data_IF_335276838918
#
_entry.id   IF_335276838918
#
_cell.length_a   1.000
_cell.length_b   1.000
_cell.length_c   1.000
_cell.angle_alpha   90.00
_cell.angle_beta   90.00
_cell.angle_gamma   90.00
#
_symmetry.space_group_name_H-M   'P 1'
#
loop_
_entity.id
_entity.type
_entity.pdbx_description
1 polymer ?
#
# COMPACT_ATOMS: atom_id res chain seq x y z
N UNK A 1 39.79 -0.41 -3.00
CA UNK A 1 38.84 -1.58 -3.34
C UNK A 1 38.73 -2.67 -1.94
N UNK A 2 38.73 -2.47 -1.30
CA UNK A 2 38.70 -2.69 0.33
C UNK A 2 36.74 -2.03 0.81
N UNK A 3 37.73 -0.65 1.21
CA UNK A 3 36.65 0.10 1.64
C UNK A 3 35.08 0.20 0.73
N UNK A 4 35.18 0.43 -0.78
CA UNK A 4 34.19 0.48 -1.94
C UNK A 4 33.02 -1.02 -1.47
N UNK A 5 34.13 -1.79 -1.27
CA UNK A 5 33.18 -2.89 -1.13
C UNK A 5 32.22 -3.29 -0.13
N UNK A 6 33.08 -2.75 1.58
CA UNK A 6 32.55 -2.13 2.53
C UNK A 6 31.04 -1.49 2.39
N UNK A 7 31.49 -0.35 1.81
CA UNK A 7 30.09 0.77 1.68
C UNK A 7 29.08 -0.24 1.09
N UNK A 8 29.44 -0.88 0.23
CA UNK A 8 27.96 -1.53 -0.89
C UNK A 8 27.43 -2.82 0.26
N UNK A 9 28.30 -3.14 0.89
CA UNK A 9 27.57 -4.05 2.04
C UNK A 9 26.48 -3.42 2.77
N UNK A 10 27.33 -3.03 3.31
CA UNK A 10 26.13 -1.87 4.27
C UNK A 10 25.30 -0.85 3.58
N UNK A 11 25.20 -1.04 2.78
CA UNK A 11 24.13 -0.21 2.01
C UNK A 11 22.90 -1.09 1.81
N UNK A 12 23.36 -2.21 1.53
CA UNK A 12 22.57 -3.68 0.90
C UNK A 12 22.00 -3.99 2.19
N UNK A 13 22.48 -4.40 3.59
CA UNK A 13 21.89 -4.66 4.41
C UNK A 13 20.62 -3.50 4.86
N UNK A 14 21.02 -2.04 5.04
CA UNK A 14 19.98 -1.50 5.50
C UNK A 14 18.80 -1.35 4.74
N UNK A 15 19.02 -1.47 2.91
CA UNK A 15 17.96 -1.73 2.50
C UNK A 15 16.82 -2.94 2.78
N UNK A 16 18.09 -4.29 2.68
CA UNK A 16 16.92 -5.13 3.36
C UNK A 16 16.54 -5.02 4.48
N UNK A 17 17.05 -4.69 5.34
CA UNK A 17 16.06 -4.28 6.35
C UNK A 17 14.95 -3.49 6.50
N UNK A 18 14.60 -1.92 5.52
CA UNK A 18 13.76 -1.18 5.44
C UNK A 18 12.51 -2.23 4.34
N UNK A 19 13.42 -2.69 3.74
CA UNK A 19 12.19 -3.85 2.89
C UNK A 19 11.54 -4.94 3.57
N UNK A 20 12.41 -5.33 4.86
CA UNK A 20 11.44 -5.91 5.29
C UNK A 20 10.66 -5.84 6.42
N UNK A 21 10.93 -4.30 6.94
CA UNK A 21 10.13 -3.86 7.71
C UNK A 21 9.16 -3.35 7.14
N UNK A 22 9.02 -2.75 5.75
CA UNK A 22 7.64 -2.72 4.78
C UNK A 22 6.76 -3.15 4.76
N UNK A 23 7.90 -4.49 3.96
CA UNK A 23 6.87 -5.95 3.36
C UNK A 23 6.36 -6.55 5.13
N UNK A 24 6.84 -6.00 6.18
CA UNK A 24 6.02 -6.87 7.75
C UNK A 24 5.07 -6.14 7.63
N UNK A 25 4.60 -4.44 7.60
CA UNK A 25 3.64 -3.81 7.30
C UNK A 25 2.47 -3.84 6.87
N UNK A 26 2.74 -4.22 5.54
CA UNK A 26 1.64 -4.44 4.49
C UNK A 26 0.41 -5.18 4.60
N UNK A 27 -0.60 -5.00 4.61
CA UNK A 27 -2.04 -5.25 5.26
C UNK A 27 -2.17 -6.62 4.17
N UNK A 28 -3.06 -7.68 4.68
CA UNK A 28 -3.41 -8.50 3.66
C UNK A 28 -4.55 -8.13 2.72
N UNK A 29 -4.43 -8.54 1.45
CA UNK A 29 -5.70 -8.50 0.33
C UNK A 29 -7.27 -8.62 0.77
N UNK A 30 -8.16 -8.00 0.50
CA UNK A 30 -9.25 -7.83 0.81
C UNK A 30 -10.00 -8.90 -0.11
N UNK A 31 -10.89 -10.69 0.33
CA UNK A 31 -11.57 -11.16 -0.18
C UNK A 31 -13.11 -10.10 -0.72
N UNK A 32 -12.39 -9.45 -1.95
CA UNK A 32 -13.60 -8.59 -2.27
C UNK A 32 -14.87 -9.50 -2.91
N UNK A 33 -14.89 -10.54 -3.07
CA UNK A 33 -16.14 -11.53 -3.83
C UNK A 33 -16.86 -11.72 -1.96
N UNK A 34 -16.12 -12.10 -1.06
CA UNK A 34 -16.49 -12.10 0.03
C UNK A 34 -17.31 -11.06 1.11
N UNK A 35 -16.80 -9.36 1.03
CA UNK A 35 -17.05 -8.54 0.84
C UNK A 35 -18.89 -8.61 0.52
N UNK A 36 -18.69 -8.77 -1.09
CA UNK A 36 -19.83 -8.33 -1.76
C UNK A 36 -20.92 -9.32 -1.74
N UNK A 37 -20.83 -10.61 -1.17
CA UNK A 37 -21.23 -11.53 -0.67
C UNK A 37 -22.26 -11.04 0.47
N UNK A 38 -21.61 -10.11 1.67
CA UNK A 38 -22.19 -9.71 2.80
C UNK A 38 -22.90 -8.71 2.53
N UNK A 39 -22.92 -7.76 1.50
CA UNK A 39 -23.92 -7.05 1.28
C UNK A 39 -24.82 -6.94 -0.22
N UNK A 40 -25.20 -8.36 -0.32
CA UNK A 40 -25.62 -8.96 -1.49
C UNK A 40 -26.93 -9.19 -1.41
N UNK A 41 -27.82 -8.66 0.04
CA UNK A 41 -29.56 -8.66 -0.08
C UNK A 41 -29.58 -6.77 -0.38
N UNK A 42 -29.01 -6.02 0.12
CA UNK A 42 -28.91 -4.78 0.29
C UNK A 42 -28.09 -3.89 0.30
N UNK A 43 -27.46 -4.05 -0.31
CA UNK A 43 -26.37 -3.05 -1.37
C UNK A 43 -26.29 -1.61 -1.32
N UNK A 44 -25.92 -0.45 -0.24
CA UNK A 44 -26.03 0.77 -0.30
C UNK A 44 -25.19 1.13 -0.96
N UNK A 45 -25.67 2.69 -1.73
CA UNK A 45 -24.27 3.18 -2.33
C UNK A 45 -23.16 3.55 -1.78
N UNK A 46 -23.20 3.70 -0.90
CA UNK A 46 -21.56 3.59 -0.15
C UNK A 46 -21.05 2.45 0.19
N UNK A 47 -22.08 1.33 0.50
CA UNK A 47 -21.36 -0.24 0.14
C UNK A 47 -20.68 -0.35 -1.24
N UNK A 48 -21.11 0.35 -2.82
CA UNK A 48 -20.80 0.05 -3.32
C UNK A 48 -19.15 0.84 -3.70
N UNK A 49 -19.47 1.88 -3.08
CA UNK A 49 -18.14 3.11 -3.10
C UNK A 49 -16.74 2.72 -1.70
N UNK A 50 -17.18 1.56 -0.81
CA UNK A 50 -16.36 0.70 0.39
C UNK A 50 -16.06 -0.56 -0.81
N UNK A 51 -16.55 -1.21 -1.74
CA UNK A 51 -15.87 -2.30 -2.77
C UNK A 51 -15.17 -1.74 -3.68
N UNK A 52 -15.27 -0.91 -4.53
CA UNK A 52 -14.06 0.04 -5.36
C UNK A 52 -13.46 0.65 -4.35
N UNK A 53 -13.43 1.37 -2.90
CA UNK A 53 -11.78 1.75 -2.96
C UNK A 53 -11.30 0.35 -1.99
N UNK A 54 -11.94 -0.79 -1.67
CA UNK A 54 -11.10 -2.52 -1.50
C UNK A 54 -10.20 -2.27 -2.76
N UNK A 55 -10.91 -2.43 -3.54
CA UNK A 55 -10.58 -2.63 -4.90
C UNK A 55 -9.09 -2.52 -5.32
N UNK A 56 -9.23 -0.87 -5.07
CA UNK A 56 -7.86 0.37 -5.27
C UNK A 56 -6.91 0.00 -4.45
N UNK A 57 -7.53 -0.33 -3.23
CA UNK A 57 -6.49 -0.30 -1.92
C UNK A 57 -5.98 -1.94 -2.35
N UNK A 58 -6.47 -2.71 -2.70
CA UNK A 58 -5.75 -4.10 -3.11
C UNK A 58 -4.62 -4.21 -3.96
N UNK A 59 -5.07 -3.72 -5.70
CA UNK A 59 -4.17 -3.20 -5.89
C UNK A 59 -2.79 -2.33 -6.05
N UNK A 60 -3.07 -1.42 -5.04
CA UNK A 60 -2.07 -0.91 -4.44
C UNK A 60 -1.02 -1.87 -3.81
N UNK A 61 -1.41 -2.40 -2.59
CA UNK A 61 -0.17 -3.68 -2.09
C UNK A 61 -0.47 -4.56 -2.49
N UNK A 62 -0.99 -4.80 -3.36
CA UNK A 62 -0.18 -6.33 -4.44
C UNK A 62 0.77 -5.44 -5.11
N UNK A 63 0.85 -4.64 -5.66
CA UNK A 63 2.38 -3.98 -6.72
C UNK A 63 3.12 -3.38 -5.72
N UNK A 64 2.60 -2.98 -4.45
CA UNK A 64 3.68 -3.02 -2.99
C UNK A 64 4.58 -4.09 -3.18
N UNK A 65 3.90 -5.30 -2.52
CA UNK A 65 4.31 -6.28 -2.02
C UNK A 65 4.99 -6.99 -2.81
N UNK A 66 4.46 -6.85 -4.86
CA UNK A 66 5.49 -7.76 -5.44
C UNK A 66 7.08 -7.16 -5.70
N UNK A 67 7.07 -5.94 -5.74
CA UNK A 67 8.10 -5.00 -5.61
C UNK A 67 9.55 -5.36 -4.50
N UNK A 68 8.86 -5.27 -3.28
CA UNK A 68 9.83 -5.54 -2.07
C UNK A 68 9.67 -6.78 -1.94
N UNK A 69 9.34 -8.11 -2.38
CA UNK A 69 9.15 -9.09 -3.06
C UNK A 69 10.55 -9.71 -3.80
N UNK A 70 10.59 -8.94 -4.84
CA UNK A 70 11.09 -9.24 -6.06
C UNK A 70 12.61 -8.15 -5.93
N UNK A 71 12.42 -7.37 -5.35
CA UNK A 71 13.75 -6.32 -4.53
C UNK A 71 14.23 -7.56 -3.29
N UNK A 72 13.84 -8.29 -2.45
CA UNK A 72 14.63 -9.41 -1.24
C UNK A 72 15.05 -10.34 -2.09
N UNK A 73 14.21 -11.21 -3.33
CA UNK A 73 14.90 -11.94 -4.22
C UNK A 73 16.27 -11.43 -4.89
N UNK A 74 15.95 -10.21 -5.22
CA UNK A 74 17.10 -9.61 -6.16
C UNK A 74 18.60 -9.65 -5.12
N UNK A 75 18.24 -9.33 -3.96
CA UNK A 75 19.27 -9.15 -2.90
C UNK A 75 19.91 -10.40 -2.34
N UNK A 76 18.60 -11.21 -2.60
CA UNK A 76 19.62 -12.58 -1.91
C UNK A 76 20.07 -13.38 -3.19
N UNK A 77 19.90 -12.77 -4.73
CA UNK A 77 20.52 -13.60 -5.82
C UNK A 77 19.53 -14.30 -6.37
N UNK A 78 18.33 -14.55 -6.07
CA UNK A 78 17.48 -15.27 -6.89
C UNK A 78 16.78 -14.22 -8.29
N UNK A 79 16.94 -13.41 -8.30
CA UNK A 79 16.18 -12.50 -8.60
C UNK A 79 17.21 -11.53 -9.39
N UNK A 80 17.12 -10.79 -10.96
CA UNK A 80 17.59 -9.86 -11.30
C UNK A 80 17.22 -8.69 -10.70
N UNK A 81 17.83 -7.66 -10.18
CA UNK A 81 17.62 -6.33 -10.48
C UNK A 81 17.23 -5.59 -11.48
N UNK A 82 15.97 -4.62 -11.80
CA UNK A 82 15.74 -4.00 -12.92
C UNK A 82 15.60 -3.03 -12.78
N UNK A 83 15.67 -2.15 -13.85
CA UNK A 83 15.71 -0.51 -13.64
C UNK A 83 14.51 0.37 -12.61
N UNK A 84 13.37 -0.38 -13.25
CA UNK A 84 11.92 -0.05 -11.60
C UNK A 84 12.33 -0.40 -10.49
N UNK A 85 13.28 -1.66 -10.14
CA UNK A 85 13.24 -2.07 -8.91
C UNK A 85 14.25 -1.14 -8.17
N UNK A 86 15.41 -0.65 -9.01
CA UNK A 86 15.97 -0.10 -8.82
C UNK A 86 15.64 1.59 -8.60
N UNK A 87 14.83 2.04 -8.98
CA UNK A 87 14.37 3.16 -8.54
C UNK A 87 13.16 3.29 -7.61
N UNK A 88 13.04 2.36 -7.17
CA UNK A 88 11.54 1.78 -6.02
C UNK A 88 12.92 1.94 -4.88
N UNK A 89 13.80 1.22 -5.09
CA UNK A 89 15.08 0.90 -3.62
C UNK A 89 15.68 2.40 -3.57
N UNK A 90 15.76 3.38 -4.47
CA UNK A 90 16.19 4.57 -4.39
C UNK A 90 15.45 5.90 -3.81
N UNK A 91 14.00 5.09 -3.96
CA UNK A 91 12.34 5.98 -3.79
C UNK A 91 12.76 5.82 -1.79
N UNK A 92 12.96 4.20 -1.38
CA UNK A 92 12.74 4.31 -0.24
C UNK A 92 13.33 4.09 0.47
N UNK A 93 15.09 3.82 0.44
CA UNK A 93 16.31 4.50 0.84
C UNK A 93 16.31 6.08 1.15
N UNK A 94 15.85 6.78 0.26
CA UNK A 94 15.65 8.20 0.48
C UNK A 94 14.39 8.66 1.48
N UNK A 95 13.29 8.02 1.90
CA UNK A 95 12.58 7.93 2.88
C UNK A 95 11.44 8.59 1.84
N UNK A 96 11.08 7.89 0.68
CA UNK A 96 9.93 8.70 -0.75
C UNK A 96 9.16 7.59 -0.63
N UNK A 97 8.09 8.29 -1.19
CA UNK A 97 7.17 7.42 -1.66
C UNK A 97 7.45 6.92 -3.02
N UNK A 98 8.08 5.96 -3.26
CA UNK A 98 8.10 5.29 -5.38
C UNK A 98 7.19 5.72 -5.68
N UNK A 99 7.52 6.87 -7.58
CA UNK A 99 6.50 6.90 -8.52
C UNK A 99 5.96 5.51 -8.60
N UNK A 100 6.28 4.53 -8.88
CA UNK A 100 5.71 3.00 -8.85
C UNK A 100 4.94 2.85 -8.11
N UNK A 101 4.38 3.25 -7.15
CA UNK A 101 3.03 3.06 -5.67
C UNK A 101 2.47 4.26 -5.98
N UNK A 102 2.69 5.29 -6.44
CA UNK A 102 1.76 6.33 -6.38
C UNK A 102 0.85 6.45 -6.99
N UNK A 103 1.23 6.03 -8.77
CA UNK A 103 0.15 5.94 -9.32
C UNK A 103 -0.77 5.30 -8.75
N UNK A 104 -0.95 4.35 -7.66
CA UNK A 104 -2.47 4.19 -7.43
C UNK A 104 -2.67 4.30 -6.00
N UNK A 105 -1.85 5.12 -5.57
CA UNK A 105 -2.37 5.63 -4.25
C UNK A 105 -2.88 7.18 -4.87
N UNK A 106 -3.94 7.94 -3.78
CA UNK A 106 -4.37 9.07 -3.31
C UNK A 106 -3.09 9.30 -3.20
N UNK A 107 -2.95 10.95 -4.19
CA UNK A 107 -2.35 12.31 -4.08
C UNK A 107 -1.87 12.18 -2.69
N UNK A 108 -0.58 12.77 -2.66
CA UNK A 108 0.38 12.61 -1.09
C UNK A 108 1.60 13.40 -1.33
N UNK A 109 1.73 14.44 -0.48
CA UNK A 109 3.40 15.04 -0.38
C UNK A 109 4.07 14.55 0.99
N UNK A 110 3.34 13.41 1.69
CA UNK A 110 3.75 12.87 2.65
C UNK A 110 5.08 11.91 2.28
N UNK A 111 6.34 11.98 3.36
CA UNK A 111 7.39 11.05 3.67
C UNK A 111 6.75 9.63 3.96
N UNK A 112 7.67 8.73 3.50
CA UNK A 112 7.48 7.03 3.36
C UNK A 112 6.88 6.87 4.54
N UNK A 113 7.28 7.32 5.59
CA UNK A 113 6.77 6.98 7.42
C UNK A 113 5.37 7.62 7.87
N UNK A 114 5.48 8.67 7.38
CA UNK A 114 3.71 8.76 7.90
C UNK A 114 2.96 8.79 6.65
N UNK A 115 3.33 8.20 5.60
CA UNK A 115 2.40 7.67 4.24
C UNK A 115 2.28 6.49 4.86
N UNK A 116 3.06 5.48 5.52
CA UNK A 116 2.74 4.21 5.91
C UNK A 116 1.78 4.09 7.13
N UNK A 117 2.01 4.73 8.24
CA UNK A 117 1.15 5.22 9.13
C UNK A 117 -0.49 5.62 8.54
N UNK A 118 -0.66 6.53 7.43
CA UNK A 118 -1.64 6.65 7.10
C UNK A 118 -2.72 5.42 6.09
N UNK A 119 -1.61 4.62 5.36
CA UNK A 119 -2.06 3.27 5.05
C UNK A 119 -2.42 2.41 6.00
N UNK A 120 -1.91 2.30 6.73
CA UNK A 120 -2.26 1.74 8.00
C UNK A 120 -3.51 1.82 9.38
N UNK A 121 -4.38 3.55 9.25
CA UNK A 121 -5.05 3.84 9.58
C UNK A 121 -6.29 3.55 8.40
N UNK A 122 -6.11 3.77 7.14
CA UNK A 122 -6.94 3.57 6.27
C UNK A 122 -7.44 2.18 6.30
N UNK A 123 -6.64 1.31 6.38
CA UNK A 123 -6.84 -0.32 6.22
C UNK A 123 -7.66 -0.66 7.51
N UNK A 124 -7.80 0.02 8.84
CA UNK A 124 -8.65 0.09 9.97
C UNK A 124 -9.30 0.76 9.65
N UNK A 125 -10.02 1.65 8.86
CA UNK A 125 -11.18 2.05 8.52
C UNK A 125 -11.92 1.48 7.53
N UNK A 126 -11.16 0.80 6.49
CA UNK A 126 -11.43 -0.63 5.86
C UNK A 126 -12.22 -1.52 6.19
N UNK A 127 -11.64 -2.32 6.75
CA UNK A 127 -11.69 -3.20 8.05
C UNK A 127 -12.90 -2.92 8.97
N UNK A 128 -12.70 -2.22 9.30
CA UNK A 128 -14.36 -1.45 10.49
C UNK A 128 -15.55 -1.91 9.26
N UNK A 129 -15.32 -0.90 8.35
CA UNK A 129 -16.74 -0.60 7.36
C UNK A 129 -16.75 -1.90 6.44
N UNK A 130 -16.21 -2.91 6.36
CA UNK A 130 -16.54 -4.08 5.87
C UNK A 130 -17.23 -5.39 7.24
N UNK A 131 -17.07 -4.73 8.23
CA UNK A 131 -17.46 -5.86 9.35
C UNK A 131 -18.62 -5.00 9.52
N UNK A 132 -18.16 -3.96 10.00
CA UNK A 132 -19.73 -3.28 10.89
C UNK A 132 -20.34 -2.79 10.21
N UNK A 133 -20.15 -2.42 8.69
CA UNK A 133 -20.90 -0.98 8.29
C UNK A 133 -20.78 0.36 8.16
N UNK A 134 -21.07 0.97 7.51
CA UNK A 134 -20.95 2.48 7.77
C UNK A 134 -20.36 3.20 8.46
N UNK A 135 -19.04 3.75 8.85
CA UNK A 135 -18.42 4.38 10.01
C UNK A 135 -19.51 5.69 10.45
N UNK A 136 -20.08 5.79 11.64
CA UNK A 136 -20.64 7.02 11.83
C UNK A 136 -20.38 8.22 11.39
N UNK A 137 -18.59 8.35 11.53
CA UNK A 137 -17.88 9.15 10.99
C UNK A 137 -16.53 8.77 10.37
N UNK A 138 -16.88 9.28 9.28
CA UNK A 138 -15.86 9.15 7.55
C UNK A 138 -14.77 10.14 7.79
N UNK A 139 -13.45 8.92 7.87
CA UNK A 139 -12.35 10.01 7.82
C UNK A 139 -12.32 9.97 6.24
N UNK A 140 -12.14 11.43 5.61
CA UNK A 140 -12.80 10.88 4.44
C UNK A 140 -11.12 11.17 3.48
N UNK A 141 -10.04 11.86 4.65
CA UNK A 141 -8.61 11.52 3.59
C UNK A 141 -8.26 10.45 3.38
N UNK A 142 -8.62 9.50 4.30
CA UNK A 142 -8.95 8.09 4.72
C UNK A 142 -8.76 6.87 3.33
N UNK A 143 -9.92 8.06 2.78
CA UNK A 143 -10.15 7.58 1.48
C UNK A 143 -9.46 7.59 0.17
N UNK A 144 -9.66 6.99 -1.28
CA UNK A 144 -8.61 6.68 -2.33
C UNK A 144 -9.57 8.13 -3.03
N UNK A 145 -10.92 8.16 -2.81
CA UNK A 145 -11.59 8.93 -3.71
C UNK A 145 -12.91 9.35 -3.32
N UNK A 146 -12.78 10.51 -2.33
CA UNK A 146 -13.13 10.90 -1.21
C UNK A 146 -14.90 11.60 -1.68
N UNK A 147 -14.61 12.02 -3.60
CA UNK A 147 -15.72 12.64 -4.08
C UNK A 147 -16.89 11.76 -4.35
N UNK A 148 -16.12 10.15 -4.33
CA UNK A 148 -16.99 9.18 -4.85
C UNK A 148 -18.34 9.02 -3.74
N UNK A 149 -17.61 8.69 -2.19
CA UNK A 149 -18.03 8.85 -1.24
C UNK A 149 -18.90 10.06 -0.93
N UNK A 150 -19.12 11.19 -0.99
CA UNK A 150 -19.69 12.37 -1.15
C UNK A 150 -21.07 12.47 -1.75
N UNK A 151 -20.87 11.93 -3.02
CA UNK A 151 -21.90 11.77 -4.25
C UNK A 151 -22.55 10.37 -3.74
N UNK A 152 -22.14 9.41 -3.21
CA UNK A 152 -22.97 8.53 -2.88
C UNK A 152 -23.99 8.69 -1.21
N UNK A 153 -24.01 9.81 -0.74
CA UNK A 153 -24.14 10.35 0.28
C UNK A 153 -25.82 11.32 -0.19
N UNK A 154 -25.93 11.69 -1.10
CA UNK A 154 -26.72 12.39 -2.17
C UNK A 154 -27.41 11.79 -2.73
#
# INVERSE_FOLDING_TARGET
DEDSKEVETSRTEIIQDIVSDILGQIPRQYDIEKVRKAYQINITPTGVVLIQELELFNTLIHHMKRHLMLIKEAISGDAQMDEVLEVVVDALFSGRLPDEWRRFAPETCKSLGGWMEHLQKRNQQYKYWSLSGEPLVMWLSGLHVPRSYITALI
#
